data_IF_003762374160
#
_entry.id   IF_003762374160
#
_cell.length_a   1.000
_cell.length_b   1.000
_cell.length_c   1.000
_cell.angle_alpha   90.00
_cell.angle_beta   90.00
_cell.angle_gamma   90.00
#
_symmetry.space_group_name_H-M   'P 1'
#
loop_
_entity.id
_entity.type
_entity.pdbx_description
1 polymer ?
#
# COMPACT_ATOMS: atom_id res chain seq x y z
N UNK A 1 -6.05 -14.06 10.85
CA UNK A 1 -6.02 -15.41 11.01
C UNK A 1 -5.91 -16.12 10.26
N UNK A 2 -7.22 -16.46 9.15
CA UNK A 2 -7.25 -16.94 7.61
C UNK A 2 -6.12 -17.36 7.54
N UNK A 3 -5.23 -16.70 7.40
CA UNK A 3 -3.68 -16.64 6.14
C UNK A 3 -2.78 -17.33 7.05
N UNK A 4 -3.09 -17.50 8.48
CA UNK A 4 -2.14 -18.36 9.51
C UNK A 4 -2.65 -19.64 8.76
N UNK A 5 -3.41 -20.19 9.55
CA UNK A 5 -4.45 -21.02 9.23
C UNK A 5 -3.80 -21.62 7.37
N UNK A 6 -3.95 -21.11 6.32
CA UNK A 6 -4.01 -21.78 5.25
C UNK A 6 -2.37 -21.93 5.55
N UNK A 7 -1.16 -21.28 5.82
CA UNK A 7 0.24 -21.31 6.12
C UNK A 7 0.45 -22.46 6.38
N UNK A 8 -0.24 -23.02 7.79
CA UNK A 8 0.02 -24.46 8.66
C UNK A 8 -0.24 -25.42 8.16
N UNK A 9 -1.26 -25.44 7.34
CA UNK A 9 -1.99 -26.53 6.35
C UNK A 9 -0.92 -26.87 5.45
N UNK A 10 -0.20 -25.95 4.67
CA UNK A 10 0.42 -26.41 3.98
C UNK A 10 0.05 -25.92 2.32
N UNK A 11 -1.33 -24.71 2.47
CA UNK A 11 -2.24 -25.11 1.40
C UNK A 11 -0.84 -23.79 0.46
N UNK A 12 -0.62 -23.34 0.94
CA UNK A 12 0.86 -21.81 0.67
C UNK A 12 2.11 -22.47 0.87
N UNK A 13 3.06 -22.24 -0.07
CA UNK A 13 4.50 -23.11 -0.22
C UNK A 13 4.94 -21.95 0.81
N UNK A 14 4.43 -20.87 0.74
CA UNK A 14 5.38 -19.17 1.56
C UNK A 14 4.36 -18.12 1.21
N UNK A 15 4.30 -16.93 2.03
CA UNK A 15 4.09 -15.79 1.62
C UNK A 15 5.07 -14.40 1.57
N UNK A 16 4.52 -13.71 0.93
CA UNK A 16 5.72 -12.51 1.02
C UNK A 16 4.63 -11.14 1.30
N UNK A 17 5.02 -10.46 2.91
CA UNK A 17 3.65 -9.41 3.22
C UNK A 17 4.61 -8.28 3.63
N UNK A 18 4.23 -7.14 3.16
CA UNK A 18 4.56 -5.61 3.33
C UNK A 18 3.57 -4.93 3.49
N UNK A 19 2.41 -5.44 4.08
CA UNK A 19 1.41 -4.62 4.75
C UNK A 19 0.64 -5.68 5.41
N UNK A 20 0.35 -5.42 6.81
CA UNK A 20 -0.44 -6.42 7.99
C UNK A 20 -1.87 -5.71 8.33
N UNK A 21 -2.82 -6.24 8.66
CA UNK A 21 -4.13 -5.52 9.76
C UNK A 21 -3.75 -4.80 10.28
N UNK A 22 -2.59 -4.90 11.63
CA UNK A 22 -2.37 -3.99 12.59
C UNK A 22 -1.20 -3.46 12.38
N UNK A 23 -0.88 -2.80 12.23
CA UNK A 23 0.95 -1.97 11.58
C UNK A 23 1.25 -1.08 12.96
N UNK A 24 2.55 -0.93 13.71
CA UNK A 24 3.37 -1.79 13.28
C UNK A 24 2.50 -3.05 14.17
N UNK A 25 3.34 -4.15 13.63
CA UNK A 25 2.59 -5.96 14.01
C UNK A 25 3.43 -6.05 15.24
N UNK A 26 2.34 -6.35 15.98
CA UNK A 26 2.84 -7.12 17.33
C UNK A 26 3.98 -7.84 17.48
N UNK A 27 5.17 -7.87 18.54
CA UNK A 27 6.16 -8.90 18.68
C UNK A 27 5.79 -10.18 18.98
N UNK A 28 4.49 -10.53 19.57
CA UNK A 28 3.97 -11.84 19.95
C UNK A 28 3.23 -12.24 18.58
N UNK A 29 3.22 -11.69 17.57
CA UNK A 29 2.07 -12.15 16.64
C UNK A 29 2.47 -13.68 15.64
N UNK A 30 1.66 -14.40 16.13
CA UNK A 30 2.43 -15.65 15.06
C UNK A 30 3.32 -15.81 13.85
N UNK A 31 2.73 -14.92 12.82
CA UNK A 31 3.57 -14.41 11.57
C UNK A 31 4.84 -14.22 11.95
N UNK A 32 5.16 -13.97 13.01
CA UNK A 32 6.91 -14.20 13.50
C UNK A 32 7.42 -15.93 13.28
N UNK A 33 6.99 -16.60 13.82
CA UNK A 33 7.11 -17.95 14.02
C UNK A 33 7.22 -18.87 12.85
N UNK A 34 6.38 -18.17 12.01
CA UNK A 34 6.00 -18.76 10.35
C UNK A 34 7.13 -19.29 9.68
N UNK A 35 8.44 -20.35 9.59
CA UNK A 35 9.38 -19.87 8.51
C UNK A 35 9.22 -19.84 7.37
N UNK A 36 8.00 -19.97 6.95
CA UNK A 36 7.65 -19.60 5.00
C UNK A 36 6.94 -18.31 5.09
N UNK A 37 7.27 -17.10 5.92
CA UNK A 37 6.81 -16.12 6.05
C UNK A 37 7.76 -15.00 5.89
N UNK A 38 7.52 -14.64 4.93
CA UNK A 38 8.48 -12.81 4.53
C UNK A 38 8.07 -11.48 4.86
N UNK A 39 8.34 -11.06 5.82
CA UNK A 39 7.80 -9.90 5.80
C UNK A 39 8.60 -8.63 5.94
N UNK A 40 8.16 -7.62 5.10
CA UNK A 40 8.65 -5.87 4.88
C UNK A 40 7.83 -5.02 5.41
N UNK A 41 8.64 -4.12 5.65
CA UNK A 41 7.75 -2.70 6.93
C UNK A 41 7.22 -2.19 6.17
N UNK A 42 6.20 -2.49 5.28
CA UNK A 42 5.36 -1.34 4.46
C UNK A 42 6.09 -0.37 3.77
N UNK A 43 7.54 -0.94 2.58
CA UNK A 43 8.49 -0.23 2.13
C UNK A 43 8.15 -0.11 0.49
N UNK A 44 6.76 -0.79 0.51
CA UNK A 44 7.10 -1.20 -1.26
C UNK A 44 6.13 0.21 -2.07
N UNK A 45 6.91 0.80 -3.06
CA UNK A 45 6.13 2.18 -4.13
C UNK A 45 6.99 2.62 -3.30
N UNK A 46 7.63 3.16 -2.26
CA UNK A 46 8.71 4.02 -1.67
C UNK A 46 9.49 4.78 -2.44
N UNK A 47 9.96 5.98 -2.57
CA UNK A 47 10.75 7.06 -3.07
C UNK A 47 12.25 6.38 -3.29
N UNK A 48 12.41 5.48 -2.72
CA UNK A 48 13.77 4.60 -3.03
C UNK A 48 14.11 4.31 -4.72
N UNK A 49 13.09 3.57 -5.32
CA UNK A 49 12.57 3.90 -6.75
C UNK A 49 12.39 5.11 -7.94
N UNK A 50 13.61 5.67 -8.83
CA UNK A 50 13.61 6.20 -9.79
C UNK A 50 12.36 5.97 -10.16
N UNK A 51 11.27 5.25 -10.91
CA UNK A 51 10.29 5.61 -11.56
C UNK A 51 9.48 6.06 -10.49
N UNK A 52 9.34 5.81 -8.91
CA UNK A 52 7.72 6.17 -8.25
C UNK A 52 8.40 7.81 -8.01
N UNK A 53 9.30 7.96 -7.59
CA UNK A 53 9.65 9.65 -7.81
C UNK A 53 9.25 10.13 -8.70
N UNK A 54 9.94 9.70 -10.13
CA UNK A 54 9.67 10.32 -11.20
C UNK A 54 8.05 10.32 -11.31
N UNK A 55 7.41 9.17 -11.42
CA UNK A 55 5.64 9.26 -11.10
C UNK A 55 5.17 10.23 -10.55
N UNK A 56 5.27 10.41 -9.61
CA UNK A 56 5.26 11.13 -7.93
C UNK A 56 5.51 12.90 -8.39
N UNK A 57 6.22 13.44 -8.71
CA UNK A 57 7.00 14.38 -8.90
C UNK A 57 6.42 14.90 -10.25
N UNK A 58 5.71 14.26 -11.13
CA UNK A 58 5.18 14.32 -12.45
C UNK A 58 3.69 14.81 -11.96
N UNK A 59 3.02 14.19 -11.17
CA UNK A 59 1.85 14.28 -10.13
C UNK A 59 1.39 15.59 -9.94
N UNK A 60 2.76 15.80 -9.10
CA UNK A 60 2.43 17.21 -7.93
C UNK A 60 2.50 18.02 -8.95
N UNK A 61 3.85 18.37 -9.81
CA UNK A 61 3.86 19.25 -11.03
C UNK A 61 1.89 19.59 -12.13
N UNK A 62 1.77 18.61 -12.20
CA UNK A 62 0.23 18.53 -13.08
C UNK A 62 -0.81 18.93 -11.98
N UNK A 63 -0.86 18.51 -10.84
CA UNK A 63 -1.90 18.89 -9.85
C UNK A 63 -1.41 20.46 -9.41
N UNK A 64 -0.34 20.99 -9.24
CA UNK A 64 0.12 22.26 -9.17
C UNK A 64 -0.79 23.32 -10.09
N UNK A 65 -0.46 22.48 -11.51
CA UNK A 65 -0.96 23.71 -12.61
C UNK A 65 -2.70 23.88 -12.85
N UNK A 66 -3.09 22.28 -12.16
CA UNK A 66 -4.46 22.16 -11.88
C UNK A 66 -5.14 23.05 -11.00
N UNK A 67 -4.56 22.98 -9.74
CA UNK A 67 -4.97 23.78 -8.86
C UNK A 67 -4.63 25.32 -8.95
N UNK A 68 -3.65 25.81 -9.77
CA UNK A 68 -3.59 27.31 -10.02
C UNK A 68 -4.43 28.12 -11.37
N UNK A 69 -4.88 27.08 -11.93
CA UNK A 69 -6.15 27.12 -13.10
C UNK A 69 -8.15 27.02 -12.29
N UNK A 70 -7.70 26.26 -11.21
CA UNK A 70 -9.38 26.40 -10.53
C UNK A 70 -9.68 24.60 -11.48
N UNK A 71 -9.17 23.85 -12.10
CA UNK A 71 -9.36 22.40 -12.08
C UNK A 71 -9.37 21.47 -11.00
N UNK A 72 -9.83 20.44 -11.65
CA UNK A 72 -10.26 19.43 -10.57
C UNK A 72 -8.88 19.00 -11.10
N UNK A 73 -8.53 18.11 -9.50
CA UNK A 73 -6.82 17.35 -9.24
C UNK A 73 -6.66 15.90 -9.28
N UNK A 74 -5.90 15.44 -9.91
CA UNK A 74 -5.31 14.22 -10.10
C UNK A 74 -5.35 13.07 -8.25
N UNK A 75 -6.18 12.70 -8.04
CA UNK A 75 -5.64 11.24 -7.46
C UNK A 75 -6.38 12.40 -5.83
N UNK A 76 -7.32 12.99 -6.40
CA UNK A 76 -7.98 13.69 -4.73
C UNK A 76 -8.28 12.52 -3.91
N UNK A 77 -7.92 12.99 -2.91
CA UNK A 77 -8.28 11.98 -1.36
C UNK A 77 -9.35 11.92 -1.14
N UNK A 78 -10.56 11.12 -0.65
CA UNK A 78 -11.69 10.80 0.01
C UNK A 78 -11.33 10.99 1.49
N UNK A 79 -11.71 12.27 2.50
CA UNK A 79 -11.54 12.71 3.31
C UNK A 79 -12.00 11.33 4.46
N UNK A 80 -13.16 10.87 4.10
CA UNK A 80 -13.75 9.83 4.78
C UNK A 80 -13.04 8.42 4.65
N UNK A 81 -12.65 7.88 3.76
CA UNK A 81 -12.32 6.73 3.52
C UNK A 81 -10.27 6.73 3.75
N UNK A 82 -10.22 8.06 3.25
CA UNK A 82 -8.12 8.20 3.40
C UNK A 82 -8.00 7.68 1.98
N UNK A 83 -8.66 7.07 1.25
CA UNK A 83 -8.14 6.76 -0.21
C UNK A 83 -8.42 7.87 -0.76
N UNK A 84 -8.15 7.69 -2.34
CA UNK A 84 -8.12 8.30 -3.70
C UNK A 84 -9.80 8.29 -3.95
N UNK A 85 -10.77 9.05 -4.13
CA UNK A 85 -11.97 8.83 -5.24
C UNK A 85 -11.82 7.88 -5.94
N UNK A 86 -12.60 7.10 -6.07
CA UNK A 86 -12.57 6.01 -7.16
C UNK A 86 -13.62 6.94 -7.89
N UNK A 87 -13.63 7.03 -9.14
CA UNK A 87 -13.61 7.91 -10.52
C UNK A 87 -14.90 6.21 -10.73
N UNK A 88 -15.91 6.34 -11.01
CA UNK A 88 -17.04 5.41 -11.41
C UNK A 88 -17.18 5.47 -12.77
N UNK A 89 -16.07 4.95 -13.33
CA UNK A 89 -16.59 4.71 -14.91
C UNK A 89 -17.90 4.49 -15.32
N UNK A 90 -18.49 5.48 -15.82
CA UNK A 90 -19.74 4.75 -16.15
C UNK A 90 -20.30 4.28 -17.58
#
# INVERSE_FOLDING_TARGET
NDLIEVLETGHLYGVGLDVVEEEPLNQEHDLWDLKNVLITPHASGGYAWKSARDYFTDLVIRNLQHFKKGEELENEVDFVTGYRKVIKYK
#
